data_IF_979697755792
#
_entry.id   IF_979697755792
#
_cell.length_a   1.000
_cell.length_b   1.000
_cell.length_c   1.000
_cell.angle_alpha   90.00
_cell.angle_beta   90.00
_cell.angle_gamma   90.00
#
_symmetry.space_group_name_H-M   'P 1'
#
loop_
_entity.id
_entity.type
_entity.pdbx_description
1 polymer ?
#
# COMPACT_ATOMS: atom_id res chain seq x y z
N UNK A 1 11.44 16.67 -0.44
CA UNK A 1 10.79 17.14 0.84
C UNK A 1 10.46 15.87 1.78
N UNK A 2 10.75 15.57 2.97
CA UNK A 2 10.31 14.91 3.76
C UNK A 2 8.78 14.57 4.31
N UNK A 3 8.05 13.86 4.02
CA UNK A 3 6.93 14.12 4.88
C UNK A 3 6.47 12.97 5.88
N UNK A 4 5.82 13.10 6.59
CA UNK A 4 5.49 12.44 8.00
C UNK A 4 4.53 12.40 8.14
N UNK A 5 3.50 11.15 8.19
CA UNK A 5 2.25 10.56 7.84
C UNK A 5 1.92 9.85 9.08
N UNK A 6 1.32 10.00 10.29
CA UNK A 6 1.18 9.25 11.51
C UNK A 6 0.05 8.47 10.91
N UNK A 7 0.02 6.99 11.55
CA UNK A 7 -1.19 5.52 11.99
C UNK A 7 -2.18 6.53 12.56
N UNK A 8 -2.98 6.14 12.90
CA UNK A 8 -4.12 6.32 13.48
C UNK A 8 -4.97 5.46 14.33
N UNK A 9 -4.49 4.18 13.81
CA UNK A 9 -4.91 2.68 14.06
C UNK A 9 -4.63 1.90 13.23
N UNK A 10 -4.41 0.67 13.64
CA UNK A 10 -4.25 -0.62 13.20
C UNK A 10 -4.96 -1.81 13.85
N UNK A 11 -5.58 -2.66 12.73
CA UNK A 11 -6.91 -3.47 13.54
C UNK A 11 -6.34 -4.87 12.35
N UNK A 12 -6.58 -5.68 13.67
CA UNK A 12 -6.54 -7.27 12.56
C UNK A 12 -8.16 -7.51 12.83
N UNK A 13 -8.66 -8.02 11.32
CA UNK A 13 -9.85 -8.59 11.16
C UNK A 13 -9.71 -9.87 10.45
N UNK A 14 -10.66 -10.36 10.15
CA UNK A 14 -10.66 -11.48 9.44
C UNK A 14 -10.88 -11.05 8.13
N UNK A 15 -10.98 -11.87 6.85
CA UNK A 15 -11.20 -11.21 5.29
C UNK A 15 -12.55 -12.29 5.13
N UNK A 16 -13.59 -11.44 4.44
CA UNK A 16 -15.13 -11.88 4.37
C UNK A 16 -14.94 -12.57 3.40
N UNK A 17 -16.25 -13.81 2.82
CA UNK A 17 -16.80 -14.24 1.92
C UNK A 17 -17.08 -13.28 0.36
N UNK A 18 -16.49 -13.43 -0.71
CA UNK A 18 -17.15 -12.47 -1.35
C UNK A 18 -18.72 -12.97 -2.30
N UNK A 19 -19.12 -12.53 -2.34
CA UNK A 19 -20.81 -12.58 -2.98
C UNK A 19 -21.03 -12.14 -4.27
N UNK A 20 -21.09 -13.10 -4.76
CA UNK A 20 -21.54 -12.90 -6.73
C UNK A 20 -23.03 -12.93 -6.68
N UNK A 21 -23.65 -12.05 -7.55
CA UNK A 21 -25.07 -12.19 -7.73
C UNK A 21 -25.43 -11.79 -9.36
N UNK A 22 -25.78 -12.86 -9.87
CA UNK A 22 -26.30 -13.29 -11.03
C UNK A 22 -27.95 -12.79 -10.78
N UNK A 23 -28.48 -13.07 -11.99
CA UNK A 23 -29.59 -12.50 -12.20
C UNK A 23 -30.76 -13.68 -11.44
N UNK A 24 -30.28 -14.59 -11.15
CA UNK A 24 -31.37 -16.05 -10.83
C UNK A 24 -30.50 -16.51 -9.16
N UNK A 25 -29.23 -16.22 -9.27
CA UNK A 25 -28.04 -17.01 -7.75
C UNK A 25 -27.08 -15.74 -6.80
N UNK A 26 -27.23 -16.48 -6.24
CA UNK A 26 -26.23 -15.97 -5.38
C UNK A 26 -25.07 -16.89 -5.04
N UNK A 27 -23.91 -16.45 -5.55
CA UNK A 27 -22.53 -17.45 -5.26
C UNK A 27 -22.06 -16.84 -4.30
N UNK A 28 -21.68 -17.71 -3.79
CA UNK A 28 -20.58 -17.56 -2.29
C UNK A 28 -19.37 -18.09 -2.72
N UNK A 29 -18.36 -17.33 -2.65
CA UNK A 29 -17.07 -17.58 -2.86
C UNK A 29 -15.68 -17.48 -1.32
N UNK A 30 -15.60 -18.42 -1.22
CA UNK A 30 -15.08 -18.84 0.43
C UNK A 30 -13.94 -18.58 0.29
N UNK A 31 -12.72 -18.90 -0.83
CA UNK A 31 -11.04 -18.26 -0.86
C UNK A 31 -10.52 -18.12 0.14
N UNK A 32 -11.19 -16.30 0.13
CA UNK A 32 -10.31 -15.70 1.49
C UNK A 32 -11.15 -15.82 3.07
N UNK A 33 -12.48 -16.21 2.69
CA UNK A 33 -12.56 -16.19 3.84
C UNK A 33 -12.23 -16.39 5.25
N UNK A 34 -11.99 -15.70 6.64
CA UNK A 34 -11.10 -15.72 7.68
C UNK A 34 -9.87 -15.83 7.39
N UNK A 35 -9.33 -15.75 5.91
CA UNK A 35 -7.72 -15.05 6.17
C UNK A 35 -7.21 -14.09 6.68
N UNK A 36 -6.51 -13.52 8.50
CA UNK A 36 -6.15 -12.75 8.75
C UNK A 36 -5.99 -11.29 7.55
N UNK A 37 -6.50 -9.89 8.36
CA UNK A 37 -6.35 -9.13 7.68
C UNK A 37 -6.05 -7.85 8.23
N UNK A 38 -5.07 -7.25 8.00
CA UNK A 38 -4.55 -5.83 8.60
C UNK A 38 -4.97 -4.66 8.00
N UNK A 39 -6.11 -3.78 9.06
CA UNK A 39 -6.80 -2.57 8.54
C UNK A 39 -5.74 -1.49 8.78
N UNK A 40 -4.83 -0.76 7.89
CA UNK A 40 -4.01 0.71 8.57
C UNK A 40 -4.56 1.82 8.00
N UNK A 41 -4.66 2.88 9.39
CA UNK A 41 -5.84 3.78 9.37
C UNK A 41 -4.54 5.23 9.33
N UNK A 42 -4.56 5.65 8.32
CA UNK A 42 -3.81 6.63 8.23
C UNK A 42 -4.41 8.26 9.02
N UNK A 43 -3.72 9.18 9.90
CA UNK A 43 -4.04 10.30 10.26
C UNK A 43 -4.31 11.09 8.72
N UNK A 44 -5.28 12.03 8.77
CA UNK A 44 -5.40 12.55 7.87
C UNK A 44 -4.64 14.03 7.19
N UNK A 45 -3.25 13.98 7.42
CA UNK A 45 -1.72 14.12 7.04
C UNK A 45 -1.79 14.12 5.74
N UNK A 46 -2.02 13.49 4.64
CA UNK A 46 -1.77 13.55 3.22
C UNK A 46 -2.32 14.78 2.92
N UNK A 47 -2.07 15.47 2.38
CA UNK A 47 -2.40 16.68 1.41
C UNK A 47 -2.57 17.24 0.01
N UNK A 48 -2.38 15.79 -0.84
CA UNK A 48 -1.88 16.11 -2.37
C UNK A 48 -1.69 14.38 -2.99
N UNK A 49 -2.13 14.44 -3.75
CA UNK A 49 -2.16 12.66 -4.80
C UNK A 49 -0.05 11.90 -4.67
N UNK A 50 0.53 13.40 -4.55
CA UNK A 50 2.08 12.57 -4.66
C UNK A 50 2.59 12.12 -3.19
N UNK A 51 2.16 12.69 -2.28
CA UNK A 51 1.89 12.21 -0.72
C UNK A 51 1.46 11.15 -0.87
N UNK A 52 0.30 11.11 -1.37
CA UNK A 52 -0.81 9.78 -1.24
C UNK A 52 -0.11 8.89 -1.77
N UNK A 53 0.50 8.40 -3.31
CA UNK A 53 1.78 7.67 -3.82
C UNK A 53 3.11 7.09 -3.26
N UNK A 54 3.39 8.12 -2.83
CA UNK A 54 4.53 8.02 -1.88
C UNK A 54 4.30 7.52 -0.26
N UNK A 55 3.28 7.34 -0.01
CA UNK A 55 3.06 7.19 1.15
C UNK A 55 2.20 5.49 1.29
N UNK A 56 1.60 5.16 -0.29
CA UNK A 56 1.21 3.83 -0.50
C UNK A 56 2.41 3.10 -0.88
N UNK A 57 3.67 3.80 -2.11
CA UNK A 57 4.98 2.86 -2.18
C UNK A 57 5.68 2.58 -0.85
N UNK A 58 5.94 3.16 0.31
CA UNK A 58 6.76 3.21 1.50
C UNK A 58 5.81 1.78 2.41
N UNK A 59 4.80 2.20 2.10
CA UNK A 59 3.78 1.26 2.88
C UNK A 59 4.21 -0.58 2.45
N UNK A 60 3.66 0.01 1.25
CA UNK A 60 3.70 -1.62 0.20
C UNK A 60 5.29 -2.01 0.70
N UNK A 61 6.75 -1.39 -0.03
CA UNK A 61 7.59 -1.95 0.27
C UNK A 61 8.06 -2.78 1.76
N UNK A 62 7.61 -1.86 3.08
CA UNK A 62 8.08 -1.83 4.29
C UNK A 62 7.08 -3.38 4.59
N UNK A 63 6.08 -3.57 3.51
CA UNK A 63 5.04 -5.10 4.08
C UNK A 63 5.38 -6.34 3.20
N UNK A 64 5.89 -5.47 2.19
CA UNK A 64 6.45 -6.44 1.63
C UNK A 64 7.94 -7.34 1.92
N UNK A 65 8.48 -6.63 2.91
CA UNK A 65 9.93 -6.44 3.55
C UNK A 65 9.56 -7.79 4.91
N UNK A 66 8.36 -8.03 5.28
CA UNK A 66 8.20 -8.55 6.42
C UNK A 66 7.35 -9.48 5.88
N UNK A 67 7.83 -10.01 4.84
CA UNK A 67 6.99 -11.07 3.77
C UNK A 67 5.80 -12.21 4.48
N UNK A 68 4.73 -10.61 5.26
CA UNK A 68 3.27 -11.40 5.53
C UNK A 68 2.31 -10.78 4.58
N UNK A 69 2.59 -10.68 3.34
CA UNK A 69 1.59 -10.32 2.07
C UNK A 69 2.43 -10.23 0.60
N UNK A 70 2.30 -10.70 -0.08
CA UNK A 70 2.96 -10.10 -1.09
C UNK A 70 1.86 -8.76 -1.63
N UNK A 71 1.94 -8.31 -1.26
CA UNK A 71 1.07 -6.74 -0.95
C UNK A 71 0.41 -5.96 -2.75
N UNK A 72 0.20 -7.26 -3.50
CA UNK A 72 -0.76 -7.21 -4.51
C UNK A 72 -2.14 -6.35 -4.77
N UNK A 73 -2.77 -5.25 -5.25
CA UNK A 73 -3.52 -4.43 -5.89
C UNK A 73 -4.32 -5.31 -6.48
N UNK A 74 -3.89 -5.80 -7.21
CA UNK A 74 -4.29 -6.92 -8.40
C UNK A 74 -5.07 -8.34 -8.38
N UNK A 75 -4.41 -9.06 -7.17
CA UNK A 75 -4.74 -9.90 -6.51
C UNK A 75 -5.66 -10.06 -5.89
N UNK A 76 -5.94 -8.33 -4.88
CA UNK A 76 -6.54 -7.77 -3.85
C UNK A 76 -6.27 -8.43 -2.70
N UNK A 77 -4.62 -8.72 -2.42
CA UNK A 77 -4.13 -8.82 -0.77
C UNK A 77 -3.45 -7.29 -0.50
N UNK A 78 -3.32 -6.42 -0.84
CA UNK A 78 -3.66 -5.40 -0.71
C UNK A 78 -4.37 -4.43 -1.63
N UNK A 79 -5.58 -3.86 -0.32
CA UNK A 79 -6.90 -2.63 -0.84
C UNK A 79 -6.43 -1.64 -0.10
N UNK A 80 -6.87 -0.38 -1.14
CA UNK A 80 -6.89 0.98 -0.58
C UNK A 80 -8.37 1.55 -0.57
N UNK A 81 -8.87 2.05 0.34
CA UNK A 81 -9.64 3.25 -0.07
C UNK A 81 -9.38 4.51 0.22
N UNK A 82 -9.65 5.86 -0.42
CA UNK A 82 -9.54 6.91 -0.23
C UNK A 82 -10.58 7.56 0.46
N UNK A 83 -10.06 8.57 1.22
CA UNK A 83 -10.69 9.43 2.35
C UNK A 83 -10.78 11.38 1.64
N UNK A 84 -11.32 11.83 1.04
CA UNK A 84 -11.07 12.72 0.56
C UNK A 84 -11.44 14.16 0.99
N UNK A 85 -11.42 14.95 1.44
CA UNK A 85 -12.35 16.40 1.66
C UNK A 85 -11.39 17.40 1.50
N UNK A 86 -11.98 18.43 1.19
CA UNK A 86 -11.58 20.01 0.55
C UNK A 86 -11.68 21.01 1.81
N UNK A 87 -11.23 21.77 2.24
CA UNK A 87 -11.32 22.94 2.97
C UNK A 87 -10.69 24.28 2.11
N UNK A 88 -11.11 25.79 2.63
CA UNK A 88 -10.23 27.03 2.20
C UNK A 88 -9.08 26.88 3.03
N UNK A 89 -8.15 27.34 2.24
CA UNK A 89 -6.35 27.55 2.87
C UNK A 89 -6.38 28.46 4.00
N UNK A 90 -6.02 28.01 5.08
CA UNK A 90 -5.77 28.52 6.43
C UNK A 90 -6.92 27.88 7.49
N UNK A 91 -7.56 27.39 7.41
CA UNK A 91 -9.08 26.28 7.91
C UNK A 91 -8.26 25.51 8.55
N UNK A 92 -8.49 25.20 9.98
CA UNK A 92 -8.13 24.53 10.68
C UNK A 92 -8.80 23.27 10.71
N UNK A 93 -10.21 23.38 10.50
CA UNK A 93 -11.16 22.03 10.33
C UNK A 93 -11.12 21.69 9.41
N UNK A 94 -11.58 20.40 9.53
CA UNK A 94 -11.08 19.43 8.05
C UNK A 94 -12.76 19.25 7.74
N UNK A 95 -13.01 20.03 6.45
CA UNK A 95 -14.52 19.60 5.55
C UNK A 95 -14.82 18.01 5.29
N UNK A 96 -16.22 17.95 4.74
CA UNK A 96 -16.79 17.21 4.62
C UNK A 96 -16.25 15.76 3.78
N UNK A 97 -15.97 14.44 4.34
CA UNK A 97 -15.48 13.91 3.56
C UNK A 97 -16.15 12.93 2.72
N UNK A 98 -15.39 12.25 1.79
CA UNK A 98 -16.11 11.32 0.86
C UNK A 98 -15.10 10.20 0.73
N UNK A 99 -15.73 9.09 0.78
CA UNK A 99 -14.82 7.58 0.86
C UNK A 99 -14.90 7.34 -0.78
N UNK A 100 -13.88 7.17 -1.77
CA UNK A 100 -13.65 6.62 -2.81
C UNK A 100 -13.00 5.04 -2.37
N UNK A 101 -13.97 4.14 -3.59
CA UNK A 101 -13.59 2.71 -3.14
C UNK A 101 -13.29 2.57 -4.53
N UNK A 102 -13.03 0.89 -4.76
CA UNK A 102 -12.29 0.04 -5.58
C UNK A 102 -11.23 0.72 -6.50
N UNK A 103 -10.50 0.94 -5.71
CA UNK A 103 -9.09 1.88 -6.14
C UNK A 103 -7.94 0.49 -6.33
N UNK A 104 -7.86 -0.29 -7.64
CA UNK A 104 -7.30 -1.21 -7.72
C UNK A 104 -5.95 -1.17 -8.60
N UNK A 105 -4.97 -0.04 -8.19
CA UNK A 105 -3.71 0.16 -8.53
C UNK A 105 -3.40 1.91 -7.62
N UNK A 106 -2.30 1.93 -7.55
CA UNK A 106 -1.89 3.43 -6.94
C UNK A 106 -1.87 4.34 -8.15
N UNK A 107 -1.67 4.42 -9.55
CA UNK A 107 -2.57 5.09 -9.89
C UNK A 107 -3.90 5.73 -10.25
N UNK A 108 -4.66 4.49 -9.80
CA UNK A 108 -5.99 4.59 -10.04
C UNK A 108 -6.24 5.86 -8.55
N UNK A 109 -6.10 5.25 -7.43
CA UNK A 109 -6.07 6.32 -6.24
C UNK A 109 -5.20 7.37 -6.38
N UNK A 110 -4.18 7.93 -7.13
CA UNK A 110 -3.93 9.52 -7.45
C UNK A 110 -5.09 9.82 -8.30
N UNK A 111 -5.40 9.46 -9.19
CA UNK A 111 -6.53 10.14 -10.50
C UNK A 111 -7.69 10.12 -9.40
N UNK A 112 -8.02 9.48 -8.69
CA UNK A 112 -9.29 9.38 -7.81
C UNK A 112 -9.34 10.38 -6.78
N UNK A 113 -7.99 10.76 -6.26
CA UNK A 113 -7.77 12.16 -5.34
C UNK A 113 -7.59 13.43 -5.83
N UNK A 114 -7.21 13.26 -7.21
CA UNK A 114 -7.17 14.51 -8.06
C UNK A 114 -8.59 14.68 -8.69
N UNK A 115 -9.95 13.87 -9.11
CA UNK A 115 -10.73 14.12 -9.87
C UNK A 115 -11.62 14.35 -8.36
N UNK A 116 -11.31 13.82 -7.05
CA UNK A 116 -12.64 13.85 -6.26
C UNK A 116 -12.21 15.69 -5.46
N UNK A 117 -10.96 16.12 -4.94
CA UNK A 117 -10.40 16.98 -5.14
C UNK A 117 -11.12 18.12 -5.56
N UNK A 118 -11.09 18.10 -6.97
CA UNK A 118 -11.77 18.88 -8.17
C UNK A 118 -13.05 19.42 -8.17
N UNK A 119 -13.87 17.81 -7.95
CA UNK A 119 -15.27 17.96 -7.76
C UNK A 119 -15.77 19.03 -6.64
N UNK A 120 -15.05 18.49 -5.34
CA UNK A 120 -15.59 19.13 -4.35
C UNK A 120 -15.04 20.41 -4.10
N UNK A 121 -14.08 20.83 -4.55
CA UNK A 121 -13.86 22.11 -4.89
C UNK A 121 -15.02 22.94 -5.66
N UNK A 122 -15.30 22.29 -6.81
CA UNK A 122 -16.35 23.10 -7.65
C UNK A 122 -17.99 23.09 -7.14
N UNK A 123 -18.10 22.40 -6.04
CA UNK A 123 -19.13 22.06 -5.91
C UNK A 123 -19.23 23.27 -4.91
N UNK A 124 -18.34 23.16 -4.33
CA UNK A 124 -18.36 24.40 -2.87
C UNK A 124 -17.99 25.76 -3.60
N UNK A 125 -17.57 25.92 -4.23
CA UNK A 125 -17.09 27.53 -5.16
C UNK A 125 -18.35 27.77 -5.77
N UNK A 126 -19.41 26.79 -6.12
CA UNK A 126 -20.74 27.23 -6.95
C UNK A 126 -21.71 27.53 -6.05
N UNK A 127 -21.50 27.15 -4.02
CA UNK A 127 -22.39 27.58 -2.93
C UNK A 127 -23.27 25.81 -2.86
N UNK A 128 -22.58 25.10 -3.55
CA UNK A 128 -23.04 23.69 -2.87
C UNK A 128 -22.74 23.23 -1.75
N UNK A 129 -22.77 22.06 -1.29
CA UNK A 129 -22.20 21.02 -0.09
C UNK A 129 -21.86 20.08 -0.31
N UNK A 130 -20.84 19.45 0.26
CA UNK A 130 -20.52 18.32 0.04
C UNK A 130 -21.67 17.25 1.36
N UNK A 131 -21.81 16.34 0.68
CA UNK A 131 -22.46 15.22 1.25
C UNK A 131 -21.29 13.90 1.84
N UNK A 132 -21.43 13.62 2.93
CA UNK A 132 -21.11 12.40 3.59
C UNK A 132 -21.40 11.16 2.92
N UNK A 133 -20.47 10.21 2.17
CA UNK A 133 -20.88 9.66 1.12
C UNK A 133 -19.82 8.57 0.72
N UNK A 134 -20.05 7.08 0.67
CA UNK A 134 -19.52 6.31 -0.69
C UNK A 134 -19.22 6.47 -1.75
N UNK A 135 -18.24 6.44 -2.80
CA UNK A 135 -18.39 7.06 -4.20
C UNK A 135 -17.72 5.31 -4.35
N UNK A 136 -17.63 4.92 -5.60
CA UNK A 136 -16.69 3.75 -6.34
C UNK A 136 -16.15 4.71 -7.42
N UNK A 137 -15.10 4.46 -7.81
CA UNK A 137 -14.17 4.53 -8.85
C UNK A 137 -14.47 3.85 -9.73
N UNK A 138 -14.32 4.50 -11.02
CA UNK A 138 -15.14 4.15 -12.42
C UNK A 138 -13.75 4.48 -13.37
N UNK A 139 -12.75 3.58 -13.48
CA UNK A 139 -11.82 3.56 -14.04
C UNK A 139 -12.02 3.75 -15.63
N UNK A 140 -12.64 3.10 -16.18
CA UNK A 140 -12.95 3.99 -17.64
C UNK A 140 -13.13 5.36 -18.24
N UNK A 141 -14.22 5.27 -17.07
CA UNK A 141 -14.54 7.19 -17.21
C UNK A 141 -13.82 7.45 -16.31
N UNK A 142 -13.01 7.39 -15.48
CA UNK A 142 -11.86 8.61 -14.83
C UNK A 142 -13.01 9.62 -13.87
N UNK A 143 -13.95 8.54 -13.48
CA UNK A 143 -14.97 9.68 -12.08
C UNK A 143 -15.04 8.66 -11.29
N UNK A 144 -15.45 9.36 -10.11
CA UNK A 144 -16.10 8.80 -9.18
C UNK A 144 -17.97 9.19 -9.11
N UNK A 145 -18.50 7.86 -8.83
CA UNK A 145 -19.64 7.70 -8.95
C UNK A 145 -20.37 7.08 -7.69
N UNK A 146 -21.66 7.92 -7.09
CA UNK A 146 -21.95 7.58 -5.63
C UNK A 146 -22.44 6.53 -5.69
N UNK A 147 -22.16 5.47 -4.38
CA UNK A 147 -23.01 4.53 -4.53
C UNK A 147 -24.08 4.60 -3.96
N UNK A 148 -25.04 3.76 -4.37
CA UNK A 148 -26.86 3.54 -3.21
C UNK A 148 -26.36 3.80 -1.66
N UNK A 149 -26.95 4.36 -1.56
CA UNK A 149 -26.63 5.12 0.08
C UNK A 149 -27.60 3.68 0.43
N UNK A 150 -26.80 2.44 1.19
CA UNK A 150 -28.04 2.18 1.85
C UNK A 150 -28.00 3.07 3.57
N UNK A 151 -29.21 3.37 3.28
CA UNK A 151 -29.39 3.84 4.65
C UNK A 151 -28.92 3.11 5.92
N UNK A 152 -28.36 3.84 6.38
CA UNK A 152 -27.75 3.76 8.00
C UNK A 152 -27.92 2.95 8.17
N UNK A 153 -26.88 1.58 7.94
CA UNK A 153 -26.35 0.61 8.98
C UNK A 153 -25.29 0.95 9.78
N UNK A 154 -25.70 1.93 10.56
CA UNK A 154 -24.30 2.34 11.50
C UNK A 154 -23.91 1.50 12.75
N UNK A 155 -24.66 0.15 12.75
CA UNK A 155 -24.71 -0.66 13.77
C UNK A 155 -23.54 -1.92 13.06
N UNK A 156 -22.35 -1.43 13.55
CA UNK A 156 -21.27 -2.25 13.49
C UNK A 156 -21.16 -3.10 14.37
N UNK A 157 -22.04 -3.19 15.52
CA UNK A 157 -21.57 -3.91 16.85
C UNK A 157 -20.00 -4.18 16.99
N UNK A 158 -19.65 -3.21 17.45
CA UNK A 158 -18.57 -3.24 18.13
C UNK A 158 -18.12 -3.80 19.45
N UNK A 159 -18.44 -5.25 19.88
CA UNK A 159 -18.59 -6.13 20.88
C UNK A 159 -17.69 -6.96 20.65
N UNK A 160 -16.41 -8.04 21.89
CA UNK A 160 -15.67 -8.81 22.00
C UNK A 160 -16.83 -9.95 21.34
N UNK A 161 -16.14 -10.78 20.00
CA UNK A 161 -16.79 -11.84 20.25
C UNK A 161 -16.73 -12.84 20.93
N UNK A 162 -17.92 -13.44 21.37
CA UNK A 162 -17.79 -14.30 22.60
C UNK A 162 -17.00 -15.54 22.09
N UNK A 163 -16.97 -16.63 20.95
CA UNK A 163 -16.09 -17.54 21.00
C UNK A 163 -14.91 -17.72 20.39
N UNK A 164 -13.97 -16.00 20.68
CA UNK A 164 -12.76 -15.40 20.16
C UNK A 164 -11.98 -15.57 21.67
N UNK A 165 -11.33 -16.72 22.39
CA UNK A 165 -10.38 -15.93 23.41
C UNK A 165 -9.55 -14.47 23.03
N UNK A 166 -9.27 -14.01 24.16
CA UNK A 166 -8.47 -12.73 24.51
C UNK A 166 -7.24 -13.35 23.81
N UNK A 167 -6.27 -12.47 22.99
CA UNK A 167 -5.11 -12.75 22.47
C UNK A 167 -4.09 -11.81 23.16
N UNK A 168 -3.27 -12.50 23.79
CA UNK A 168 -2.09 -11.82 24.63
C UNK A 168 -1.08 -12.33 24.07
N UNK A 169 -0.35 -10.57 23.37
CA UNK A 169 0.86 -10.92 23.30
C UNK A 169 2.22 -10.62 23.89
N UNK A 170 2.94 -11.57 24.45
CA UNK A 170 3.83 -11.45 25.64
C UNK A 170 5.18 -10.40 25.08
N UNK A 171 6.06 -9.93 25.86
CA UNK A 171 6.94 -8.80 25.90
C UNK A 171 8.43 -9.79 25.21
N UNK A 172 8.29 -10.96 25.66
CA UNK A 172 9.34 -11.94 25.21
C UNK A 172 9.06 -12.12 23.55
N UNK A 173 7.62 -12.32 23.03
CA UNK A 173 7.49 -12.42 21.73
C UNK A 173 7.55 -11.39 20.77
N UNK A 174 7.34 -9.85 21.36
CA UNK A 174 7.47 -8.78 20.93
C UNK A 174 9.19 -8.71 20.48
N UNK A 175 10.02 -9.04 21.72
CA UNK A 175 11.11 -8.76 21.51
C UNK A 175 11.68 -9.90 20.24
N UNK A 176 11.57 -11.35 20.21
CA UNK A 176 11.55 -11.88 19.17
C UNK A 176 11.44 -11.50 18.06
N UNK A 177 10.00 -11.41 18.00
CA UNK A 177 9.46 -10.17 16.54
C UNK A 177 10.82 -9.29 15.98
N UNK A 178 10.84 -8.36 16.96
CA UNK A 178 11.85 -7.20 16.96
C UNK A 178 13.08 -7.68 16.48
N UNK A 179 13.82 -8.80 16.86
CA UNK A 179 15.18 -9.31 16.27
C UNK A 179 15.18 -10.35 14.91
N UNK A 180 13.68 -10.43 14.49
CA UNK A 180 13.61 -10.85 13.34
C UNK A 180 13.11 -10.09 12.04
N UNK A 181 12.80 -9.22 12.61
CA UNK A 181 12.61 -7.68 11.93
C UNK A 181 13.59 -7.44 10.51
N UNK A 182 13.48 -7.45 9.49
CA UNK A 182 14.56 -7.24 8.29
C UNK A 182 14.76 -5.92 8.39
N UNK A 183 16.12 -5.39 7.78
CA UNK A 183 16.46 -4.12 7.49
C UNK A 183 15.57 -4.00 6.51
N UNK A 184 14.94 -2.70 6.91
CA UNK A 184 13.76 -2.03 5.60
C UNK A 184 14.68 -1.37 4.21
N UNK A 185 13.99 -1.41 3.25
CA UNK A 185 14.88 -0.69 1.97
C UNK A 185 15.10 0.90 2.66
N UNK A 186 14.40 1.73 3.16
CA UNK A 186 14.90 2.79 3.65
C UNK A 186 16.64 2.95 3.88
N UNK A 187 16.87 2.13 4.90
CA UNK A 187 18.30 1.89 5.81
C UNK A 187 18.77 1.17 4.62
N UNK A 188 18.02 0.18 3.83
CA UNK A 188 19.44 -0.57 3.03
C UNK A 188 20.02 1.14 2.12
N UNK A 189 19.01 1.52 1.29
CA UNK A 189 19.38 2.89 0.91
C UNK A 189 20.35 3.55 1.38
N UNK A 190 20.39 4.18 2.93
CA UNK A 190 21.60 4.29 3.14
C UNK A 190 22.80 3.90 3.63
N UNK A 191 22.44 2.75 4.29
CA UNK A 191 23.99 1.60 4.11
C UNK A 191 24.06 1.84 2.96
N UNK A 192 23.61 1.25 1.66
CA UNK A 192 24.09 0.77 0.46
C UNK A 192 25.16 2.09 -0.61
N UNK A 193 24.54 3.64 -0.28
CA UNK A 193 25.20 4.85 -0.38
C UNK A 193 26.60 4.78 0.55
N UNK A 194 26.43 4.62 1.53
CA UNK A 194 27.67 4.77 2.65
C UNK A 194 28.35 3.85 2.55
N UNK A 195 28.17 2.73 2.47
CA UNK A 195 29.37 1.59 2.46
C UNK A 195 29.85 1.14 1.24
N UNK A 196 28.76 1.38 -0.01
CA UNK A 196 29.13 0.57 -1.25
C UNK A 196 29.28 2.00 -2.42
N UNK A 197 29.10 2.99 -2.07
CA UNK A 197 29.51 4.26 -2.40
C UNK A 197 28.62 4.53 -3.88
N UNK A 198 27.48 3.71 -4.15
CA UNK A 198 26.76 4.08 -4.94
C UNK A 198 25.62 5.27 -4.99
N UNK A 199 25.27 5.62 -6.12
CA UNK A 199 24.15 6.98 -6.12
C UNK A 199 23.05 6.75 -5.56
N UNK A 200 22.37 7.52 -4.92
CA UNK A 200 21.17 7.15 -4.00
C UNK A 200 20.11 6.49 -5.00
N UNK A 201 19.99 6.95 -6.29
CA UNK A 201 19.17 6.53 -7.96
C UNK A 201 19.00 5.24 -7.60
N UNK A 202 20.68 4.77 -7.56
CA UNK A 202 21.28 2.71 -7.73
C UNK A 202 20.62 2.53 -6.55
N UNK A 203 20.60 3.18 -5.49
CA UNK A 203 20.71 2.23 -4.00
C UNK A 203 18.48 2.07 -3.80
N UNK A 204 18.16 3.16 -4.11
CA UNK A 204 16.90 2.94 -4.16
C UNK A 204 16.05 2.01 -5.18
N UNK A 205 16.34 1.62 -6.18
CA UNK A 205 16.19 0.72 -7.20
C UNK A 205 16.45 -0.66 -6.39
N UNK A 206 17.81 -0.90 -6.24
CA UNK A 206 18.56 -2.27 -5.59
C UNK A 206 18.00 -2.49 -4.23
N UNK A 207 17.48 -2.05 -3.31
CA UNK A 207 16.63 -2.20 -2.23
C UNK A 207 15.05 -2.08 -2.55
N UNK A 208 14.56 -1.93 -3.31
CA UNK A 208 13.08 -2.36 -3.84
C UNK A 208 12.99 -2.86 -3.50
N UNK A 209 13.07 -3.88 -3.61
CA UNK A 209 12.63 -5.50 -3.49
C UNK A 209 13.68 -6.27 -2.56
N UNK A 210 13.52 -7.39 -1.26
CA UNK A 210 14.61 -7.98 -0.66
C UNK A 210 15.43 -8.87 -0.92
N UNK A 211 14.84 -9.62 -2.18
CA UNK A 211 15.70 -10.52 -2.57
C UNK A 211 16.66 -9.88 -3.67
N UNK A 212 16.07 -8.97 -4.67
CA UNK A 212 17.68 -8.35 -5.33
C UNK A 212 18.66 -7.71 -4.58
N UNK A 213 17.69 -6.74 -3.23
CA UNK A 213 19.11 -6.44 -2.78
C UNK A 213 19.69 -7.31 -2.16
N UNK A 214 19.51 -8.51 -1.96
CA UNK A 214 20.30 -10.23 -1.30
C UNK A 214 20.83 -10.46 -2.40
N UNK A 215 20.62 -10.72 -3.60
CA UNK A 215 21.35 -10.32 -4.94
C UNK A 215 22.74 -9.97 -5.00
N UNK A 216 22.44 -8.35 -5.14
CA UNK A 216 22.94 -7.53 -5.37
C UNK A 216 23.94 -7.42 -4.25
N UNK A 217 23.83 -7.60 -3.11
CA UNK A 217 25.26 -7.74 -1.74
C UNK A 217 25.89 -8.89 -1.91
N UNK A 218 25.73 -10.16 -2.74
CA UNK A 218 25.83 -11.13 -2.86
C UNK A 218 27.23 -10.88 -3.74
N UNK A 219 26.78 -10.42 -5.31
CA UNK A 219 27.66 -10.40 -5.72
C UNK A 219 28.40 -9.23 -5.96
N UNK A 220 28.06 -7.97 -4.84
CA UNK A 220 29.22 -7.05 -4.34
C UNK A 220 30.26 -7.96 -3.80
N UNK A 221 30.45 -9.15 -2.75
CA UNK A 221 30.85 -9.45 -2.01
C UNK A 221 32.01 -10.43 -2.50
N UNK A 222 31.16 -10.93 -4.20
CA UNK A 222 32.38 -12.15 -4.69
C UNK A 222 33.12 -11.71 -5.70
N UNK A 223 32.52 -10.16 -6.29
CA UNK A 223 33.23 -9.10 -7.16
C UNK A 223 34.29 -8.64 -6.60
N UNK A 224 33.74 -8.06 -5.51
CA UNK A 224 34.77 -6.96 -4.67
C UNK A 224 34.94 -5.38 -5.61
N UNK A 225 33.35 -5.43 -6.41
CA UNK A 225 33.62 -4.07 -7.02
C UNK A 225 32.19 -3.93 -7.11
N UNK A 226 31.66 -3.06 -5.99
CA UNK A 226 30.69 -1.99 -5.77
C UNK A 226 29.19 -2.19 -6.61
N UNK A 227 30.14 -0.79 -7.38
CA UNK A 227 29.95 -0.04 -8.55
C UNK A 227 29.71 -0.89 -9.89
N UNK A 228 30.73 -1.79 -10.03
CA UNK A 228 30.43 -2.72 -11.45
C UNK A 228 29.60 -3.65 -11.15
N UNK A 229 29.30 -3.96 -10.09
CA UNK A 229 27.78 -4.99 -9.34
C UNK A 229 26.90 -4.48 -10.09
N UNK A 230 26.59 -3.27 -9.38
CA UNK A 230 25.50 -1.77 -8.96
C UNK A 230 25.13 -2.26 -10.63
N UNK A 231 25.75 -1.40 -11.46
CA UNK A 231 26.02 -1.26 -12.91
C UNK A 231 25.45 -2.57 -13.51
N UNK A 232 25.97 -3.55 -13.68
CA UNK A 232 25.65 -4.82 -14.33
C UNK A 232 24.32 -5.23 -13.50
N UNK A 233 23.76 -5.31 -12.53
CA UNK A 233 22.32 -5.72 -11.93
C UNK A 233 20.97 -4.99 -12.52
N UNK A 234 21.80 -3.47 -12.58
CA UNK A 234 20.51 -2.42 -13.01
C UNK A 234 20.30 -2.44 -14.25
N UNK A 235 21.36 -2.83 -14.93
CA UNK A 235 21.16 -3.19 -16.55
C UNK A 235 20.69 -4.15 -17.14
N UNK A 236 22.01 -5.03 -17.07
CA UNK A 236 21.85 -6.65 -17.59
C UNK A 236 20.35 -7.57 -16.89
N UNK A 237 20.85 -7.70 -15.55
CA UNK A 237 20.25 -8.59 -15.05
C UNK A 237 18.35 -8.09 -14.53
N UNK A 238 18.07 -6.66 -14.29
CA UNK A 238 16.68 -6.06 -14.72
C UNK A 238 16.39 -6.50 -16.22
N UNK A 239 16.74 -6.13 -16.90
CA UNK A 239 16.49 -5.98 -18.36
C UNK A 239 16.23 -7.80 -18.62
N UNK A 240 17.13 -8.63 -18.08
CA UNK A 240 16.48 -9.82 -18.61
C UNK A 240 15.23 -10.37 -17.68
N UNK A 241 15.55 -9.93 -16.74
CA UNK A 241 14.18 -10.65 -15.88
C UNK A 241 12.62 -9.90 -16.12
N UNK A 242 12.91 -8.91 -16.88
CA UNK A 242 11.39 -8.23 -17.36
C UNK A 242 11.18 -8.40 -18.74
N UNK A 243 12.14 -8.99 -19.43
CA UNK A 243 12.14 -9.53 -20.96
C UNK A 243 11.79 -10.59 -20.74
N UNK A 244 12.00 -11.77 -20.09
CA UNK A 244 11.68 -13.19 -19.56
C UNK A 244 10.36 -13.32 -18.57
N UNK A 245 9.72 -12.05 -17.60
CA UNK A 245 8.85 -12.07 -16.84
C UNK A 245 8.74 -12.52 -15.59
N UNK A 246 10.20 -12.87 -15.32
CA UNK A 246 10.55 -14.01 -14.06
C UNK A 246 11.16 -13.00 -12.70
N UNK A 247 11.23 -13.72 -12.41
CA UNK A 247 11.75 -12.94 -10.57
C UNK A 247 13.40 -13.07 -10.38
N UNK A 248 13.70 -12.54 -9.39
CA UNK A 248 15.53 -12.58 -9.39
C UNK A 248 15.87 -14.03 -8.68
N UNK A 249 14.27 -14.66 -8.13
CA UNK A 249 14.65 -15.93 -7.77
C UNK A 249 14.69 -16.91 -8.58
N UNK A 250 14.15 -16.73 -9.89
CA UNK A 250 14.24 -17.75 -11.07
C UNK A 250 14.87 -17.44 -12.14
N UNK A 251 15.87 -16.38 -11.57
CA UNK A 251 17.12 -16.34 -12.66
C UNK A 251 18.15 -16.85 -12.42
N UNK A 252 18.64 -17.41 -13.48
CA UNK A 252 19.40 -18.51 -13.85
C UNK A 252 20.85 -18.43 -13.43
N UNK A 253 21.70 -17.43 -13.39
CA UNK A 253 22.98 -16.81 -12.86
C UNK A 253 23.23 -16.77 -11.49
N UNK A 254 23.58 -17.62 -11.00
CA UNK A 254 24.27 -17.48 -9.36
C UNK A 254 24.92 -16.36 -9.16
N UNK A 255 24.42 -15.58 -8.03
CA UNK A 255 25.44 -14.04 -7.51
C UNK A 255 27.10 -14.46 -7.42
N UNK A 256 27.14 -15.89 -7.38
CA UNK A 256 28.88 -16.91 -6.83
C UNK A 256 29.41 -17.01 -7.81
#
# INVERSE_FOLDING_TARGET
KEARVGIERRQIEEDTSKNIHTDSESLLNFNRASIPLIEIISKPEIKNQEEAYAYLTTLRERLKYTKISDVSMELGSLRCDANVSVRVKGDTELGTRTETKNLNSFKAVVRAIEYETARQIEIIENGGRIVQETRLWDEENGITRPMRSKEESMDYRYFPEPDLPRVHISENRLAAVEKEMPEFSEDKVVRFIAEYKIPEYDAGILSGEIELAAYYEKVTKTSGDAKLSSNWVLTEVLRILKEKNISIEEFSVSPE
#
